data_IF_327986401340
#
_entry.id   IF_327986401340
#
_cell.length_a   1.000
_cell.length_b   1.000
_cell.length_c   1.000
_cell.angle_alpha   90.00
_cell.angle_beta   90.00
_cell.angle_gamma   90.00
#
_symmetry.space_group_name_H-M   'P 1'
#
loop_
_entity.id
_entity.type
_entity.pdbx_description
1 polymer ?
#
# COMPACT_ATOMS: atom_id res chain seq x y z
N UNK A 1 -12.24 -4.15 -7.57
CA UNK A 1 -11.94 -4.87 -6.33
C UNK A 1 -11.25 -4.70 -5.17
N UNK A 2 -12.33 -5.00 -3.69
CA UNK A 2 -11.42 -4.18 -2.72
C UNK A 2 -10.01 -5.38 -1.85
N UNK A 3 -9.86 -4.49 -1.37
CA UNK A 3 -8.29 -5.01 -0.90
C UNK A 3 -8.94 -4.77 1.12
N UNK A 4 -8.63 -6.31 1.34
CA UNK A 4 -9.06 -6.20 2.90
C UNK A 4 -7.78 -6.24 3.53
N UNK A 5 -8.31 -5.57 5.31
CA UNK A 5 -7.20 -5.13 6.24
C UNK A 5 -6.30 -6.81 6.61
N UNK A 6 -6.57 -8.24 6.53
CA UNK A 6 -5.98 -9.33 6.64
C UNK A 6 -5.05 -9.36 5.28
N UNK A 7 -5.05 -8.64 4.60
CA UNK A 7 -4.08 -8.92 2.99
C UNK A 7 -2.90 -8.23 3.28
N UNK A 8 -2.00 -8.62 2.82
CA UNK A 8 -0.54 -8.43 2.51
C UNK A 8 -0.75 -7.11 1.66
N UNK A 9 0.38 -6.31 1.85
CA UNK A 9 0.46 -5.32 1.18
C UNK A 9 1.25 -5.26 -0.16
N UNK A 10 1.97 -6.57 -0.07
CA UNK A 10 1.54 -6.84 -1.67
C UNK A 10 0.59 -6.81 -2.82
N UNK A 11 -0.51 -7.08 -2.15
CA UNK A 11 -1.88 -6.85 -2.92
C UNK A 11 -2.15 -5.66 -3.41
N UNK A 12 -1.62 -4.53 -2.55
CA UNK A 12 -1.60 -2.65 -3.09
C UNK A 12 -1.16 -2.30 -3.89
N UNK A 13 0.71 -3.33 -4.04
CA UNK A 13 1.37 -3.04 -5.18
C UNK A 13 0.57 -3.22 -6.19
N UNK A 14 0.38 -4.86 -6.34
CA UNK A 14 -0.08 -5.77 -7.58
C UNK A 14 -1.57 -4.85 -8.44
N UNK A 15 -2.22 -3.87 -7.16
CA UNK A 15 -3.44 -3.80 -7.28
C UNK A 15 -2.77 -2.16 -7.95
N UNK A 16 -2.16 -1.20 -7.76
CA UNK A 16 -1.52 -0.16 -8.49
C UNK A 16 -1.18 -0.53 -9.72
N UNK A 17 -0.11 -1.14 -9.88
CA UNK A 17 0.69 -1.66 -10.60
C UNK A 17 -0.14 -2.36 -12.23
N UNK A 18 -1.22 -2.98 -11.72
CA UNK A 18 -2.33 -3.28 -12.50
C UNK A 18 -3.18 -1.96 -12.82
N UNK A 19 -3.51 -0.74 -12.38
CA UNK A 19 -4.74 0.09 -12.82
C UNK A 19 -4.13 1.08 -13.21
N UNK A 20 -2.62 0.99 -13.15
CA UNK A 20 -1.82 2.36 -13.98
C UNK A 20 -1.52 1.87 -15.21
N UNK A 21 -0.96 0.54 -15.41
CA UNK A 21 -0.21 -0.36 -16.83
C UNK A 21 1.31 0.18 -16.24
N UNK A 22 1.33 -0.42 -15.25
CA UNK A 22 3.23 0.12 -14.84
C UNK A 22 3.30 -0.91 -13.91
N UNK A 23 4.65 -1.87 -14.44
CA UNK A 23 5.39 -2.79 -13.86
C UNK A 23 6.41 -2.66 -12.77
N UNK A 24 7.50 -1.22 -12.66
CA UNK A 24 7.64 -0.90 -11.80
C UNK A 24 7.21 0.32 -11.17
N UNK A 25 6.92 0.51 -9.63
CA UNK A 25 6.21 1.23 -9.23
C UNK A 25 6.90 0.85 -7.47
N UNK A 26 7.71 2.59 -7.30
CA UNK A 26 7.96 2.67 -5.99
C UNK A 26 6.68 2.87 -4.93
N UNK A 27 5.94 2.51 -3.65
CA UNK A 27 5.36 2.68 -3.06
C UNK A 27 5.14 2.72 -1.85
N UNK A 28 4.62 4.04 -1.12
CA UNK A 28 4.77 4.28 0.48
C UNK A 28 4.08 4.64 0.76
N UNK A 29 4.10 4.84 2.35
CA UNK A 29 3.35 5.21 3.45
C UNK A 29 3.61 6.38 3.78
N UNK A 30 2.67 7.17 3.69
CA UNK A 30 2.79 9.14 4.27
C UNK A 30 4.13 9.83 3.67
N UNK A 31 4.42 9.29 2.22
CA UNK A 31 5.11 9.90 1.29
C UNK A 31 6.92 9.79 2.53
N UNK A 32 6.85 8.43 3.07
CA UNK A 32 8.04 8.42 4.59
C UNK A 32 9.23 6.95 3.65
N UNK A 33 8.29 6.19 3.86
CA UNK A 33 9.01 4.66 3.78
C UNK A 33 8.06 3.88 2.76
N UNK A 34 8.80 2.79 2.09
CA UNK A 34 8.30 1.60 1.89
C UNK A 34 7.83 0.69 2.58
N UNK A 35 6.91 0.28 2.82
CA UNK A 35 6.95 -1.07 3.87
C UNK A 35 7.18 -2.58 3.03
N UNK A 36 7.49 -3.43 3.65
CA UNK A 36 7.81 -4.78 3.14
C UNK A 36 6.36 -5.00 3.20
N UNK A 37 6.66 -5.82 1.49
CA UNK A 37 5.37 -6.59 0.68
C UNK A 37 4.42 -7.68 1.40
N UNK A 38 5.57 -8.08 2.63
CA UNK A 38 4.80 -9.14 3.40
C UNK A 38 3.96 -8.43 4.36
N UNK A 39 4.27 -7.21 4.76
CA UNK A 39 3.69 -6.69 5.83
C UNK A 39 1.60 -6.60 5.79
N UNK A 40 0.88 -6.87 6.84
CA UNK A 40 -0.77 -6.62 6.83
C UNK A 40 -1.33 -5.48 6.91
N UNK A 41 -1.97 -5.38 6.10
CA UNK A 41 -2.27 -3.85 5.58
C UNK A 41 -3.27 -3.33 6.85
N UNK A 42 -3.92 -3.88 8.16
CA UNK A 42 -4.22 -3.74 8.99
C UNK A 42 -3.56 -3.18 9.77
N UNK A 43 -2.24 -3.51 10.08
CA UNK A 43 -1.15 -3.44 10.80
C UNK A 43 -0.22 -2.16 10.37
N UNK A 44 -0.30 -2.17 9.45
CA UNK A 44 0.47 -0.29 8.93
C UNK A 44 -0.72 0.73 9.09
N UNK A 45 -2.20 0.05 8.90
CA UNK A 45 -3.48 1.01 9.35
C UNK A 45 -3.32 1.09 10.80
N UNK A 46 -3.10 0.90 11.52
CA UNK A 46 -3.15 0.45 13.07
C UNK A 46 -1.66 1.33 13.33
N UNK A 47 -0.48 0.97 12.73
CA UNK A 47 0.39 2.23 12.69
C UNK A 47 0.60 3.39 12.26
N UNK A 48 0.33 3.36 11.37
CA UNK A 48 0.73 4.82 10.54
C UNK A 48 -1.03 5.57 9.48
N UNK A 49 -2.08 4.88 9.65
CA UNK A 49 -3.41 5.83 9.42
C UNK A 49 -4.12 7.03 10.08
N UNK A 50 -4.20 7.92 9.13
CA UNK A 50 -4.80 9.05 9.71
C UNK A 50 -5.68 9.30 8.99
N UNK A 51 -6.45 10.12 10.05
CA UNK A 51 -7.97 10.15 9.73
C UNK A 51 -9.11 9.27 9.02
N UNK A 52 -8.36 8.12 9.66
CA UNK A 52 -9.67 7.23 9.43
C UNK A 52 -9.12 6.57 8.11
N UNK A 53 -7.90 6.32 7.43
CA UNK A 53 -7.48 6.09 6.25
C UNK A 53 -5.96 5.70 6.13
N UNK A 54 -5.23 5.01 5.73
CA UNK A 54 -3.98 4.50 5.22
C UNK A 54 -3.85 5.39 4.22
N UNK A 55 -3.07 6.34 4.15
CA UNK A 55 -2.17 7.04 2.68
C UNK A 55 -1.17 6.44 2.45
N UNK A 56 -1.36 5.80 1.05
CA UNK A 56 -0.32 5.36 0.11
C UNK A 56 -0.06 6.07 -0.96
N UNK A 57 0.94 6.39 -0.91
CA UNK A 57 1.75 7.32 -1.91
C UNK A 57 2.41 6.34 -3.49
N UNK A 58 3.10 6.95 -4.23
CA UNK A 58 3.38 5.93 -5.65
C UNK A 58 4.66 7.16 -6.85
N UNK A 59 5.36 6.26 -7.02
CA UNK A 59 5.85 7.55 -7.86
C UNK A 59 6.84 6.11 -8.80
N UNK A 60 7.33 6.29 -9.98
CA UNK A 60 7.92 5.68 -11.35
C UNK A 60 9.65 5.36 -10.68
#
# INVERSE_FOLDING_TARGET
SQIQGREKFLKVIEFLRRQLHQDTLFVYINSAFSPNPDEVVIDLYNNFGIDGKLVVNYAL
#
